data_IF_997609723276
#
_entry.id   IF_997609723276
#
_cell.length_a   1.000
_cell.length_b   1.000
_cell.length_c   1.000
_cell.angle_alpha   90.00
_cell.angle_beta   90.00
_cell.angle_gamma   90.00
#
_symmetry.space_group_name_H-M   'P 1'
#
loop_
_entity.id
_entity.type
_entity.pdbx_description
1 polymer ?
#
# COMPACT_ATOMS: atom_id res chain seq x y z
N UNK A 1 6.42 10.50 20.35
CA UNK A 1 5.34 9.82 20.96
C UNK A 1 5.75 8.23 20.18
N UNK A 2 4.54 7.16 20.38
CA UNK A 2 4.77 5.85 20.17
C UNK A 2 4.40 5.85 18.95
N UNK A 3 5.02 5.60 18.18
CA UNK A 3 5.00 5.25 16.01
C UNK A 3 3.66 4.33 16.40
N UNK A 4 3.30 4.47 15.34
CA UNK A 4 1.82 4.31 14.74
C UNK A 4 2.10 3.28 13.86
N UNK A 5 1.84 1.59 14.37
CA UNK A 5 2.42 0.42 13.27
C UNK A 5 1.04 -0.26 12.77
N UNK A 6 0.50 -0.49 12.02
CA UNK A 6 -0.23 -1.11 11.52
C UNK A 6 -0.03 -2.22 10.51
N UNK A 7 -1.01 -3.33 9.63
CA UNK A 7 -0.42 -4.18 8.77
C UNK A 7 -1.67 -4.15 8.18
N UNK A 8 -1.45 -4.78 6.37
CA UNK A 8 -2.01 -4.35 5.66
C UNK A 8 -2.92 -5.96 5.24
N UNK A 9 -3.56 -6.40 5.03
CA UNK A 9 -4.51 -8.22 4.78
C UNK A 9 -3.48 -9.00 3.96
N UNK A 10 -3.24 -7.79 2.95
CA UNK A 10 -1.88 -8.46 1.85
C UNK A 10 -0.71 -9.47 2.09
N UNK A 11 -0.25 -9.21 3.37
CA UNK A 11 0.96 -10.04 3.96
C UNK A 11 0.44 -10.93 4.19
N UNK A 12 -0.68 -11.41 4.56
CA UNK A 12 -1.57 -13.03 4.20
C UNK A 12 -2.48 -13.41 3.16
N UNK A 13 -1.46 -13.09 2.43
CA UNK A 13 -2.31 -13.29 0.94
C UNK A 13 -3.17 -12.84 0.38
N UNK A 14 -4.32 -11.95 1.28
CA UNK A 14 -5.18 -11.41 0.69
C UNK A 14 -5.28 -10.66 -0.25
N UNK A 15 -5.55 -10.32 -1.63
CA UNK A 15 -5.86 -9.92 -2.60
C UNK A 15 -6.70 -10.01 -3.47
N UNK A 16 -7.08 -8.41 -4.27
CA UNK A 16 -8.01 -8.35 -5.36
C UNK A 16 -8.11 -9.45 -6.71
N UNK A 17 -6.50 -9.45 -6.76
CA UNK A 17 -6.26 -10.45 -8.12
C UNK A 17 -6.81 -11.49 -8.20
N UNK A 18 -7.64 -12.27 -9.68
CA UNK A 18 -7.82 -13.35 -9.70
C UNK A 18 -6.84 -14.47 -9.70
N UNK A 19 -6.87 -15.68 -9.11
CA UNK A 19 -6.00 -16.66 -9.43
C UNK A 19 -4.63 -16.42 -8.54
N UNK A 20 -4.53 -15.67 -7.69
CA UNK A 20 -3.28 -15.61 -7.53
C UNK A 20 -2.62 -16.44 -5.77
N UNK A 21 -4.19 -17.09 -5.22
CA UNK A 21 -3.49 -18.37 -4.34
C UNK A 21 -4.85 -18.64 -3.40
N UNK A 22 -4.56 -19.47 -2.23
CA UNK A 22 -5.90 -19.26 -1.47
C UNK A 22 -5.97 -18.36 -0.70
N UNK A 23 -7.21 -17.95 -0.75
CA UNK A 23 -7.57 -16.25 0.17
C UNK A 23 -7.84 -17.02 1.35
N UNK A 24 -7.01 -16.70 2.59
CA UNK A 24 -7.39 -16.41 3.74
C UNK A 24 -8.51 -16.22 4.57
N UNK A 25 -9.34 -16.80 5.38
CA UNK A 25 -10.64 -16.65 5.74
C UNK A 25 -10.23 -15.08 7.30
N UNK A 26 -11.46 -14.03 6.52
CA UNK A 26 -11.08 -13.18 7.46
C UNK A 26 -10.81 -13.37 8.63
N UNK A 27 -11.77 -14.11 9.64
CA UNK A 27 -11.77 -13.87 11.17
C UNK A 27 -10.31 -14.44 11.40
N UNK A 28 -9.33 -15.48 10.53
CA UNK A 28 -8.14 -16.16 10.53
C UNK A 28 -7.47 -15.13 10.96
N UNK A 29 -7.55 -14.03 9.24
CA UNK A 29 -6.43 -12.91 9.41
C UNK A 29 -6.41 -11.84 10.46
N UNK A 30 -7.66 -11.49 10.97
CA UNK A 30 -8.14 -10.42 12.13
C UNK A 30 -7.24 -11.04 13.64
N UNK A 31 -7.45 -12.42 13.63
CA UNK A 31 -7.09 -12.76 14.97
C UNK A 31 -5.56 -13.28 14.85
N UNK A 32 -4.63 -13.31 13.53
CA UNK A 32 -3.60 -13.41 13.87
C UNK A 32 -2.85 -11.81 13.42
N UNK A 33 -3.42 -11.08 13.42
CA UNK A 33 -2.79 -9.48 13.22
C UNK A 33 -2.97 -9.18 14.79
N UNK A 34 -4.42 -9.71 15.49
CA UNK A 34 -3.94 -9.03 17.25
C UNK A 34 -3.25 -10.13 17.78
N UNK A 35 -3.19 -11.24 17.62
CA UNK A 35 -1.90 -12.19 17.97
C UNK A 35 -0.48 -11.53 17.58
N UNK A 36 -0.56 -11.03 17.13
CA UNK A 36 1.24 -10.55 16.64
C UNK A 36 1.42 -9.08 17.59
N UNK A 37 0.09 -8.61 18.34
CA UNK A 37 -0.29 -7.35 19.10
C UNK A 37 0.10 -6.25 17.94
N UNK A 38 -0.69 -6.21 16.74
CA UNK A 38 -0.45 -5.57 16.18
C UNK A 38 -2.41 -4.63 16.41
N UNK A 39 -2.25 -4.05 16.23
CA UNK A 39 -3.31 -2.66 16.70
C UNK A 39 -4.34 -2.07 16.13
N UNK A 40 -4.05 -2.05 14.60
CA UNK A 40 -4.20 -1.24 13.57
C UNK A 40 -4.16 -1.88 12.57
N UNK A 41 -5.14 -2.22 11.39
CA UNK A 41 -5.30 -2.75 9.89
C UNK A 41 -5.78 -1.95 8.86
N UNK A 42 -5.16 -1.96 7.75
CA UNK A 42 -5.84 -1.24 6.26
C UNK A 42 -7.00 -2.62 6.12
N UNK A 43 -8.07 -1.65 5.33
CA UNK A 43 -9.43 -2.79 4.79
C UNK A 43 -9.05 -3.99 3.84
N UNK A 44 -8.12 -4.07 3.52
CA UNK A 44 -7.44 -4.88 2.25
C UNK A 44 -8.97 -4.85 1.44
N UNK A 45 -8.76 -5.83 0.05
CA UNK A 45 -9.51 -5.83 -1.18
C UNK A 45 -11.04 -6.08 -0.90
N UNK A 46 -11.44 -5.73 -2.19
CA UNK A 46 -13.02 -6.15 -2.00
C UNK A 46 -13.08 -7.25 -1.54
N UNK A 47 -14.69 -7.60 -1.34
CA UNK A 47 -15.10 -8.92 -0.30
C UNK A 47 -14.00 -9.24 0.92
N UNK A 48 -12.97 -8.92 1.19
CA UNK A 48 -12.33 -9.08 2.22
C UNK A 48 -13.13 -8.96 3.46
N UNK A 49 -13.43 -7.71 3.24
CA UNK A 49 -14.42 -6.95 4.54
C UNK A 49 -15.55 -6.89 4.36
N UNK A 50 -16.90 -6.65 4.98
CA UNK A 50 -18.27 -6.46 4.48
C UNK A 50 -18.26 -4.97 3.36
N UNK A 51 -18.95 -4.88 2.49
CA UNK A 51 -19.51 -3.57 1.81
C UNK A 51 -20.18 -2.67 2.69
N UNK A 52 -21.40 -3.17 3.59
CA UNK A 52 -21.76 -2.33 4.30
C UNK A 52 -20.99 -1.01 5.21
N UNK A 53 -20.64 0.17 4.86
CA UNK A 53 -19.81 1.01 5.99
C UNK A 53 -20.11 0.42 7.65
N UNK A 54 -20.70 -0.19 8.16
CA UNK A 54 -21.36 0.37 9.40
C UNK A 54 -20.97 -1.38 10.13
N UNK A 55 -20.90 -2.33 8.93
CA UNK A 55 -20.92 -3.79 9.36
C UNK A 55 -19.34 -3.39 9.51
N UNK A 56 -18.29 -3.24 8.38
CA UNK A 56 -16.78 -2.89 8.21
C UNK A 56 -16.37 -2.63 9.44
N UNK A 57 -16.96 -1.44 9.91
CA UNK A 57 -16.42 -0.72 11.15
C UNK A 57 -16.38 -1.65 12.28
N UNK A 58 -17.55 -2.46 12.49
CA UNK A 58 -18.43 -3.21 13.55
C UNK A 58 -17.64 -4.36 13.37
N UNK A 59 -16.70 -5.07 12.67
CA UNK A 59 -16.05 -6.12 12.18
C UNK A 59 -14.52 -6.05 12.90
N UNK A 60 -14.16 -4.83 12.39
CA UNK A 60 -12.93 -4.04 13.05
C UNK A 60 -13.04 -4.15 14.22
N UNK A 61 -13.88 -3.19 14.76
CA UNK A 61 -14.13 -3.10 16.05
C UNK A 61 -14.03 -4.28 17.35
N UNK A 62 -14.90 -5.54 16.84
CA UNK A 62 -14.87 -6.57 17.19
C UNK A 62 -13.55 -7.18 17.50
N UNK A 63 -12.91 -6.91 16.80
CA UNK A 63 -11.45 -7.38 16.84
C UNK A 63 -10.93 -6.78 17.42
N UNK A 64 -11.11 -5.88 17.70
CA UNK A 64 -10.26 -5.13 18.21
C UNK A 64 -8.97 -3.80 17.91
N UNK A 65 -8.84 -3.95 16.39
CA UNK A 65 -8.45 -3.03 15.45
C UNK A 65 -9.10 -1.98 14.87
N UNK A 66 -7.94 -1.18 15.05
CA UNK A 66 -8.95 0.26 14.60
C UNK A 66 -8.03 0.22 12.80
N UNK A 67 -9.32 0.67 12.65
CA UNK A 67 -9.19 1.04 10.79
C UNK A 67 -8.14 2.23 10.26
N UNK A 68 -7.43 1.98 10.21
CA UNK A 68 -6.63 3.06 9.14
C UNK A 68 -7.04 3.55 7.56
N UNK A 69 -7.47 2.78 6.67
CA UNK A 69 -7.88 3.08 5.48
C UNK A 69 -7.35 1.90 5.03
N UNK A 70 -6.77 1.87 3.19
CA UNK A 70 -6.85 1.24 2.96
C UNK A 70 -6.37 1.57 1.08
N UNK A 71 -5.56 0.76 0.33
CA UNK A 71 -5.69 0.64 -1.05
C UNK A 71 -6.70 0.92 -2.01
N UNK A 72 -6.60 1.91 -2.95
CA UNK A 72 -7.76 1.90 -3.77
C UNK A 72 -7.62 2.27 -4.70
N UNK A 73 -7.43 1.28 -5.59
CA UNK A 73 -7.00 1.55 -7.33
C UNK A 73 -7.98 1.82 -7.86
N UNK A 74 -7.98 2.61 -8.40
CA UNK A 74 -8.75 3.97 -9.10
C UNK A 74 -7.88 4.26 -11.16
N UNK A 75 -9.06 4.50 -12.14
CA UNK A 75 -8.43 5.01 -13.39
C UNK A 75 -8.82 6.62 -12.97
N UNK A 76 -7.21 7.37 -12.86
CA UNK A 76 -7.19 8.50 -12.98
C UNK A 76 -6.69 9.87 -13.98
N UNK A 77 -6.21 8.64 -15.44
CA UNK A 77 -6.19 9.86 -16.37
C UNK A 77 -6.69 9.69 -17.51
N UNK A 78 -8.22 9.03 -17.34
CA UNK A 78 -9.16 8.93 -18.59
C UNK A 78 -10.20 10.09 -18.22
N UNK A 79 -10.23 11.30 -19.02
CA UNK A 79 -10.79 12.15 -19.29
C UNK A 79 -12.53 11.44 -19.66
N UNK A 80 -12.46 10.86 -19.47
CA UNK A 80 -13.86 9.90 -20.08
C UNK A 80 -14.87 9.26 -19.01
N UNK A 81 -13.95 9.22 -17.68
CA UNK A 81 -14.11 8.82 -16.86
C UNK A 81 -14.03 9.64 -15.61
N UNK A 82 -14.96 10.04 -14.66
CA UNK A 82 -15.20 10.58 -13.42
C UNK A 82 -15.08 10.18 -12.34
N UNK A 83 -13.69 10.13 -11.77
CA UNK A 83 -13.29 9.23 -10.39
C UNK A 83 -13.65 9.53 -9.29
N UNK A 84 -14.30 10.62 -8.88
CA UNK A 84 -15.32 11.27 -7.49
C UNK A 84 -16.37 9.85 -6.90
N UNK A 85 -17.28 9.80 -8.22
CA UNK A 85 -18.43 8.61 -7.35
C UNK A 85 -17.85 7.82 -6.47
N UNK A 86 -17.39 7.13 -7.44
CA UNK A 86 -15.99 5.97 -6.63
C UNK A 86 -15.45 6.28 -5.74
N UNK A 87 -14.79 7.10 -5.59
CA UNK A 87 -14.21 7.56 -3.63
C UNK A 87 -15.02 8.48 -2.98
N UNK A 88 -15.88 8.94 -2.94
CA UNK A 88 -17.09 9.94 -2.28
C UNK A 88 -17.69 8.26 -2.07
N UNK A 89 -17.94 7.24 -1.97
CA UNK A 89 -18.68 6.08 -1.98
C UNK A 89 -17.70 5.39 -0.91
N UNK A 90 -16.17 5.25 -1.08
CA UNK A 90 -15.31 4.34 -0.07
C UNK A 90 -15.18 5.10 0.32
N UNK A 91 -14.98 6.62 0.35
CA UNK A 91 -15.15 7.49 1.74
C UNK A 91 -15.82 6.73 3.10
N UNK A 92 -17.36 6.79 2.74
CA UNK A 92 -18.82 6.75 3.38
C UNK A 92 -18.26 5.44 4.37
N UNK A 93 -17.20 4.45 4.00
CA UNK A 93 -16.98 3.20 4.76
C UNK A 93 -15.57 3.86 5.77
N UNK A 94 -14.91 4.77 5.41
CA UNK A 94 -13.47 5.80 6.11
C UNK A 94 -14.29 6.49 6.93
N UNK A 95 -15.28 6.79 7.25
CA UNK A 95 -15.77 7.68 7.59
C UNK A 95 -16.36 6.53 9.09
N UNK A 96 -17.23 5.85 8.56
CA UNK A 96 -18.00 5.07 10.04
C UNK A 96 -16.62 4.38 10.43
N UNK A 97 -15.63 3.73 9.85
CA UNK A 97 -14.72 3.21 10.49
C UNK A 97 -13.56 3.99 11.58
N UNK A 98 -13.97 5.28 11.34
CA UNK A 98 -12.88 6.19 11.34
C UNK A 98 -11.80 6.16 11.15
N UNK A 99 -11.33 5.09 10.04
CA UNK A 99 -10.12 5.29 9.26
C UNK A 99 -9.64 6.91 8.24
N UNK A 100 -8.37 7.46 8.74
CA UNK A 100 -8.01 8.60 8.09
C UNK A 100 -7.10 8.72 6.77
N UNK A 101 -6.64 7.23 5.98
CA UNK A 101 -5.95 7.53 5.57
C UNK A 101 -6.54 6.51 4.00
N UNK A 102 -6.84 7.21 2.61
CA UNK A 102 -7.11 6.84 1.54
C UNK A 102 -5.96 6.67 0.53
N UNK A 103 -5.28 5.49 0.10
CA UNK A 103 -4.18 5.45 -0.43
C UNK A 103 -4.75 4.80 -1.99
N UNK A 104 -4.84 6.00 -2.77
CA UNK A 104 -5.16 5.95 -4.09
C UNK A 104 -4.25 5.27 -4.73
N UNK A 105 -4.53 4.21 -5.64
CA UNK A 105 -3.11 3.77 -6.81
C UNK A 105 -3.85 4.05 -8.16
N UNK A 106 -2.81 4.77 -8.95
CA UNK A 106 -3.26 5.20 -10.08
C UNK A 106 -3.59 3.94 -11.34
N UNK A 107 -4.27 3.28 -11.41
CA UNK A 107 -4.11 1.88 -12.26
C UNK A 107 -4.57 2.27 -13.93
N UNK A 108 -4.09 0.84 -14.46
CA UNK A 108 -3.92 1.38 -16.33
C UNK A 108 -5.09 1.43 -16.73
N UNK A 109 -6.53 0.80 -15.69
CA UNK A 109 -7.38 0.28 -16.46
C UNK A 109 -7.62 -1.06 -17.40
N UNK A 110 -6.22 -2.09 -17.09
CA UNK A 110 -6.32 -2.85 -18.00
C UNK A 110 -6.25 -4.27 -16.48
N UNK A 111 -6.22 -5.34 -16.83
CA UNK A 111 -6.15 -6.58 -15.59
C UNK A 111 -5.11 -6.70 -15.14
N UNK A 112 -4.22 -6.76 -14.10
CA UNK A 112 -3.08 -7.43 -13.19
C UNK A 112 -2.21 -6.05 -13.77
N UNK A 113 -0.56 -6.47 -13.14
CA UNK A 113 0.41 -5.41 -13.00
C UNK A 113 1.56 -6.01 -14.18
N UNK A 114 1.34 -6.22 -15.14
CA UNK A 114 2.96 -6.60 -16.14
C UNK A 114 2.60 -5.15 -17.05
N UNK A 115 2.14 -4.42 -17.35
CA UNK A 115 2.35 -3.24 -18.47
C UNK A 115 2.10 -1.68 -17.56
N UNK A 116 2.58 -1.35 -17.66
CA UNK A 116 2.36 0.58 -17.30
C UNK A 116 2.83 0.69 -18.76
N UNK A 117 1.59 1.76 -19.26
CA UNK A 117 1.47 2.60 -20.63
C UNK A 117 1.97 3.69 -19.95
N UNK A 118 2.74 4.17 -20.89
CA UNK A 118 3.52 5.81 -21.21
C UNK A 118 2.14 6.57 -21.53
N UNK A 119 1.80 7.92 -21.04
CA UNK A 119 1.18 9.00 -20.35
C UNK A 119 1.23 9.62 -21.53
N UNK A 120 0.05 10.22 -22.91
CA UNK A 120 0.27 11.66 -22.95
C UNK A 120 0.34 13.31 -22.19
N UNK A 121 0.58 13.98 -22.74
CA UNK A 121 0.42 15.55 -21.63
C UNK A 121 -0.77 15.52 -21.19
N UNK A 122 -1.93 15.47 -22.32
CA UNK A 122 -3.71 15.44 -21.37
C UNK A 122 -3.58 13.96 -20.66
N UNK A 123 -3.42 13.11 -21.08
CA UNK A 123 -3.65 12.30 -19.69
C UNK A 123 -3.16 12.33 -18.69
N UNK A 124 -1.91 12.93 -18.10
CA UNK A 124 -1.07 13.54 -17.39
C UNK A 124 -1.69 14.87 -16.54
N UNK A 125 -2.77 15.41 -17.16
CA UNK A 125 -3.18 17.03 -17.07
C UNK A 125 -4.43 16.37 -16.01
N UNK A 126 -4.35 15.40 -16.91
CA UNK A 126 -6.33 14.95 -16.46
C UNK A 126 -6.03 13.85 -15.09
N UNK A 127 -5.40 13.06 -15.17
CA UNK A 127 -4.47 12.55 -13.87
C UNK A 127 -4.15 13.10 -12.69
N UNK A 128 -3.18 14.37 -12.91
CA UNK A 128 -2.99 15.49 -11.55
C UNK A 128 -4.40 16.21 -11.62
N UNK A 129 -4.86 16.14 -12.22
CA UNK A 129 -6.44 17.32 -11.91
C UNK A 129 -7.30 16.52 -10.95
N UNK A 130 -7.37 15.36 -11.37
CA UNK A 130 -8.18 14.13 -10.41
C UNK A 130 -7.72 13.71 -9.25
N UNK A 131 -6.16 13.75 -8.82
CA UNK A 131 -5.69 13.31 -7.75
C UNK A 131 -5.93 14.91 -6.66
N UNK A 132 -5.94 16.21 -7.95
CA UNK A 132 -6.56 17.27 -6.41
C UNK A 132 -7.84 17.06 -5.85
N UNK A 133 -9.09 16.96 -6.97
CA UNK A 133 -10.21 16.43 -6.56
C UNK A 133 -10.23 15.38 -5.98
N UNK A 134 -9.70 14.36 -5.95
CA UNK A 134 -9.72 13.51 -4.71
C UNK A 134 -9.25 13.88 -3.15
N UNK A 135 -8.18 14.67 -3.42
CA UNK A 135 -7.73 14.71 -2.39
C UNK A 135 -9.01 16.33 -1.56
N UNK A 136 -9.51 16.92 -2.28
CA UNK A 136 -10.12 17.84 -1.58
C UNK A 136 -11.49 17.35 -1.23
N UNK A 137 -11.99 15.44 -1.95
CA UNK A 137 -13.23 15.82 -1.44
C UNK A 137 -13.68 14.51 -0.13
N UNK A 138 -11.96 14.36 0.23
CA UNK A 138 -11.40 13.31 0.90
C UNK A 138 -11.26 14.20 2.33
N UNK A 139 -10.56 15.54 1.99
CA UNK A 139 -10.87 16.71 3.57
C UNK A 139 -11.58 17.13 3.75
N UNK A 140 -12.72 17.33 3.07
CA UNK A 140 -14.17 17.57 3.62
C UNK A 140 -14.36 16.37 4.17
N UNK A 141 -14.46 15.67 4.22
CA UNK A 141 -14.53 14.47 5.17
C UNK A 141 -13.91 14.13 6.40
N UNK A 142 -12.83 14.80 6.65
CA UNK A 142 -11.91 14.82 7.56
C UNK A 142 -10.99 13.18 7.12
N UNK A 143 -10.73 13.02 5.93
CA UNK A 143 -9.33 11.87 5.37
C UNK A 143 -8.53 12.51 4.71
N UNK A 144 -7.40 12.00 4.95
CA UNK A 144 -5.98 12.26 4.24
C UNK A 144 -6.24 11.45 2.87
N UNK A 145 -6.06 11.96 1.55
CA UNK A 145 -5.72 11.26 0.40
C UNK A 145 -4.59 11.57 0.07
N UNK A 146 -3.97 10.06 -0.09
CA UNK A 146 -2.59 10.01 -0.58
C UNK A 146 -2.29 9.26 -2.00
N UNK A 147 -1.15 9.65 -2.56
CA UNK A 147 -1.33 8.58 -4.09
C UNK A 147 -0.04 7.25 -3.71
N UNK A 148 -0.46 6.28 -3.83
CA UNK A 148 0.71 5.21 -3.64
C UNK A 148 1.33 4.51 -5.20
N UNK A 149 2.71 4.90 -5.49
CA UNK A 149 3.55 4.82 -6.73
C UNK A 149 3.50 3.12 -6.38
N UNK A 150 2.76 2.36 -7.33
CA UNK A 150 2.53 1.09 -7.87
C UNK A 150 3.38 0.75 -8.82
N UNK A 151 4.16 -0.74 -9.01
CA UNK A 151 4.52 -1.29 -10.11
C UNK A 151 3.25 -1.48 -10.56
N UNK A 152 3.48 -1.25 -12.17
CA UNK A 152 1.69 -2.13 -13.36
C UNK A 152 1.06 -0.72 -12.89
N UNK A 153 1.40 0.44 -12.84
CA UNK A 153 0.73 1.49 -12.52
C UNK A 153 1.11 2.45 -13.56
N UNK A 154 0.17 3.80 -13.72
CA UNK A 154 0.79 4.68 -14.18
C UNK A 154 1.47 5.63 -13.63
N UNK A 155 1.50 5.68 -12.30
CA UNK A 155 2.65 6.01 -11.47
C UNK A 155 3.44 5.04 -10.75
N UNK A 156 4.27 4.32 -11.04
CA UNK A 156 5.31 4.03 -11.34
C UNK A 156 7.13 4.01 -10.92
N UNK A 157 7.40 5.07 -12.05
CA UNK A 157 8.55 5.70 -11.79
C UNK A 157 9.48 6.49 -11.32
N UNK A 158 10.46 6.73 -10.96
CA UNK A 158 10.76 7.76 -10.28
C UNK A 158 10.46 9.70 -10.96
N UNK A 159 10.34 9.38 -12.02
CA UNK A 159 10.21 10.46 -13.23
C UNK A 159 8.22 11.00 -12.42
N UNK A 160 7.66 9.77 -13.20
CA UNK A 160 6.55 9.87 -12.77
C UNK A 160 5.95 10.27 -11.45
N UNK A 161 6.52 9.72 -10.10
CA UNK A 161 6.39 10.04 -8.73
C UNK A 161 6.84 11.83 -8.42
N UNK A 162 7.67 11.96 -9.56
CA UNK A 162 8.28 13.84 -9.69
C UNK A 162 7.03 14.48 -10.49
N UNK A 163 6.37 14.16 -11.29
CA UNK A 163 5.67 14.55 -12.36
C UNK A 163 4.66 14.99 -11.55
N UNK A 164 4.16 14.07 -10.45
CA UNK A 164 2.92 14.36 -9.74
C UNK A 164 3.48 15.55 -8.25
N UNK A 165 4.68 15.24 -7.52
CA UNK A 165 5.35 15.85 -7.08
C UNK A 165 5.00 17.16 -7.21
N UNK A 166 5.48 17.53 -8.55
CA UNK A 166 5.47 18.98 -9.19
C UNK A 166 4.00 19.85 -9.72
N UNK A 167 3.10 18.62 -10.09
CA UNK A 167 1.60 18.73 -10.45
C UNK A 167 0.71 18.93 -9.84
N UNK A 168 0.42 17.94 -8.66
CA UNK A 168 -0.51 18.15 -7.61
C UNK A 168 0.14 18.49 -5.73
N UNK A 169 -1.15 18.64 -5.44
CA UNK A 169 -1.38 19.14 -3.93
C UNK A 169 -1.04 17.58 -3.35
N UNK A 170 -1.46 16.42 -3.52
CA UNK A 170 -1.77 15.46 -2.86
C UNK A 170 -0.48 14.75 -2.39
N UNK A 171 -0.31 14.43 -1.30
CA UNK A 171 0.71 13.58 -0.25
C UNK A 171 1.08 12.19 -1.53
N UNK A 172 2.38 11.83 -0.50
CA UNK A 172 2.58 10.59 -1.31
C UNK A 172 2.94 9.34 -0.09
N UNK A 173 2.10 7.86 -0.40
CA UNK A 173 2.01 6.76 0.60
C UNK A 173 3.20 6.24 0.01
N UNK A 174 4.61 6.34 0.69
CA UNK A 174 5.72 5.76 0.65
C UNK A 174 5.75 4.31 0.36
N UNK A 175 5.52 3.21 -0.73
CA UNK A 175 6.06 2.13 -0.21
C UNK A 175 7.56 1.97 -0.91
N UNK A 176 7.69 1.40 0.14
CA UNK A 176 9.03 1.30 0.11
C UNK A 176 10.02 0.11 -0.87
N UNK A 177 9.18 -1.02 -1.17
CA UNK A 177 9.25 -1.98 -2.41
C UNK A 177 9.16 -1.71 -3.48
N UNK A 178 7.49 -1.12 -3.84
CA UNK A 178 7.66 -0.73 -5.36
C UNK A 178 8.22 0.24 -6.09
N UNK A 179 8.69 1.47 -5.07
CA UNK A 179 9.28 2.58 -5.51
C UNK A 179 10.96 2.17 -5.73
N UNK A 180 11.19 1.12 -4.55
CA UNK A 180 12.88 0.32 -5.41
C UNK A 180 12.43 -0.30 -6.33
N UNK A 181 11.69 -1.09 -6.55
CA UNK A 181 11.57 -1.84 -8.17
C UNK A 181 11.17 -0.59 -9.34
N UNK A 182 10.40 0.19 -8.99
CA UNK A 182 10.48 1.33 -9.84
C UNK A 182 11.86 1.96 -10.54
N UNK A 183 13.00 1.37 -9.61
CA UNK A 183 13.75 1.87 -10.01
C UNK A 183 14.28 3.41 -9.07
N UNK A 184 13.35 3.60 -8.04
CA UNK A 184 13.34 4.68 -7.08
C UNK A 184 14.82 4.34 -5.95
N UNK A 185 15.33 5.42 -5.63
CA UNK A 185 15.68 5.59 -4.03
C UNK A 185 14.97 5.96 -2.81
N UNK A 186 14.61 4.92 -2.13
CA UNK A 186 13.06 5.78 -1.16
C UNK A 186 13.77 6.73 -0.01
N UNK A 187 14.89 6.43 0.15
CA UNK A 187 15.86 6.89 1.13
C UNK A 187 15.92 8.59 0.91
N UNK A 188 16.36 8.41 -0.89
CA UNK A 188 16.46 9.77 -0.99
C UNK A 188 15.02 10.60 -1.23
N UNK A 189 14.14 10.04 -1.48
CA UNK A 189 12.83 10.31 -1.90
C UNK A 189 12.59 11.22 -0.61
N UNK A 190 12.93 10.66 0.60
CA UNK A 190 12.37 10.64 2.08
C UNK A 190 13.37 12.36 2.27
N UNK A 191 14.25 12.40 2.03
CA UNK A 191 15.18 13.35 2.14
C UNK A 191 14.66 14.85 0.82
N UNK A 192 14.33 14.51 0.37
CA UNK A 192 14.18 15.60 -0.80
C UNK A 192 12.93 16.12 -0.59
N UNK A 193 11.92 15.00 -0.04
CA UNK A 193 10.25 15.32 -0.49
C UNK A 193 9.59 15.37 1.28
N UNK A 194 10.56 15.29 2.23
CA UNK A 194 9.91 14.56 3.30
C UNK A 194 8.49 14.67 3.77
N UNK A 195 7.90 16.70 3.09
CA UNK A 195 6.58 16.71 3.55
C UNK A 195 5.47 16.63 2.96
N UNK A 196 6.47 15.37 1.77
CA UNK A 196 4.84 14.76 0.74
C UNK A 196 4.16 13.89 1.37
N UNK A 197 5.36 12.91 2.45
CA UNK A 197 4.91 11.05 2.51
C UNK A 197 4.20 11.34 3.78
N UNK A 198 3.00 11.21 3.72
CA UNK A 198 1.53 11.31 4.69
C UNK A 198 1.22 9.96 5.34
N UNK A 199 2.15 8.62 4.59
CA UNK A 199 1.89 7.37 4.63
C UNK A 199 2.97 6.32 4.27
N UNK A 200 3.50 5.30 4.91
CA UNK A 200 4.06 4.25 4.51
C UNK A 200 4.16 3.21 4.89
N UNK A 201 4.08 2.65 3.43
CA UNK A 201 4.24 0.96 3.82
C UNK A 201 5.23 0.33 3.86
N UNK A 202 5.57 -0.30 4.61
CA UNK A 202 7.32 -0.97 4.87
C UNK A 202 6.89 -2.39 4.14
N UNK A 203 7.70 -2.23 2.57
CA UNK A 203 7.66 -3.76 1.79
C UNK A 203 9.35 -3.88 1.74
N UNK A 204 9.92 -4.80 2.10
CA UNK A 204 11.20 -5.14 1.17
C UNK A 204 11.32 -6.31 0.16
N UNK A 205 12.19 -6.18 -0.52
CA UNK A 205 12.27 -6.74 -2.19
C UNK A 205 13.61 -7.39 -1.98
N UNK A 206 13.52 -8.28 -2.98
CA UNK A 206 14.94 -9.15 -3.31
C UNK A 206 15.19 -8.60 -5.10
N UNK A 207 16.19 -7.40 -5.32
CA UNK A 207 16.22 -7.25 -6.44
C UNK A 207 16.73 -8.56 -7.55
N UNK A 208 17.15 -9.47 -7.42
CA UNK A 208 17.87 -10.55 -7.86
C UNK A 208 16.31 -11.11 -8.89
N UNK A 209 15.28 -11.31 -7.69
CA UNK A 209 13.82 -12.13 -7.65
C UNK A 209 13.56 -10.41 -9.13
N UNK A 210 13.30 -9.81 -8.57
CA UNK A 210 12.81 -8.89 -9.45
C UNK A 210 13.35 -8.21 -10.51
N UNK A 211 14.82 -8.84 -11.25
CA UNK A 211 15.52 -8.88 -12.17
C UNK A 211 15.34 -9.67 -13.28
N UNK A 212 14.30 -10.74 -12.37
CA UNK A 212 14.00 -12.17 -13.35
C UNK A 212 12.77 -11.79 -13.73
N UNK A 213 11.78 -11.43 -12.82
CA UNK A 213 10.14 -10.66 -13.21
C UNK A 213 10.35 -9.92 -14.31
N UNK A 214 11.36 -8.49 -14.23
CA UNK A 214 11.76 -7.46 -15.53
C UNK A 214 12.32 -8.12 -16.98
N UNK A 215 13.14 -9.19 -16.76
CA UNK A 215 13.74 -9.94 -17.86
C UNK A 215 12.26 -10.53 -18.37
N UNK A 216 11.32 -10.67 -18.01
CA UNK A 216 9.99 -12.05 -18.66
C UNK A 216 10.64 -13.16 -18.20
N UNK A 217 11.56 -13.22 -17.24
CA UNK A 217 11.66 -15.36 -17.07
C UNK A 217 10.66 -15.53 -16.07
N UNK A 218 9.87 -14.55 -14.75
CA UNK A 218 9.31 -14.93 -14.03
C UNK A 218 7.82 -14.18 -14.45
N UNK A 219 6.25 -14.64 -14.05
CA UNK A 219 5.41 -13.86 -13.71
C UNK A 219 5.83 -12.78 -12.51
N UNK A 220 4.88 -12.00 -12.57
CA UNK A 220 4.92 -10.96 -11.36
C UNK A 220 4.46 -11.99 -10.38
N UNK A 221 3.24 -12.74 -10.19
CA UNK A 221 3.19 -13.53 -9.62
C UNK A 221 3.74 -14.61 -9.10
N UNK A 222 4.39 -15.29 -10.04
CA UNK A 222 5.52 -16.28 -9.80
C UNK A 222 6.99 -15.85 -9.19
N UNK A 223 7.44 -14.32 -9.32
CA UNK A 223 8.34 -13.61 -9.12
C UNK A 223 8.01 -13.79 -7.05
N UNK A 224 6.87 -13.43 -7.07
CA UNK A 224 6.09 -12.91 -5.23
C UNK A 224 6.38 -14.21 -4.77
N UNK A 225 5.57 -15.40 -5.51
CA UNK A 225 6.22 -16.98 -4.70
C UNK A 225 7.41 -17.03 -4.81
N UNK A 226 8.07 -17.00 -5.57
CA UNK A 226 9.42 -17.40 -5.10
C UNK A 226 10.81 -16.46 -4.54
N UNK A 227 9.60 -15.17 -3.28
CA UNK A 227 10.02 -14.71 -2.94
C UNK A 227 10.75 -13.24 -2.91
N UNK A 228 10.01 -12.68 -3.72
CA UNK A 228 10.70 -11.04 -4.51
C UNK A 228 10.18 -10.13 -3.03
N UNK A 229 8.97 -10.58 -2.53
CA UNK A 229 8.81 -9.50 -1.20
C UNK A 229 9.56 -10.35 -0.33
N UNK A 230 10.56 -9.96 0.78
CA UNK A 230 11.22 -10.21 2.03
C UNK A 230 10.66 -9.67 2.86
N UNK A 231 10.81 -10.66 4.31
CA UNK A 231 10.05 -9.79 5.84
C UNK A 231 11.26 -8.87 6.04
N UNK A 232 11.16 -7.89 6.55
CA UNK A 232 11.63 -6.52 6.47
C UNK A 232 12.69 -6.89 7.12
N UNK A 233 13.82 -6.04 6.63
CA UNK A 233 15.47 -6.45 7.28
C UNK A 233 16.15 -7.28 6.19
N UNK A 234 15.37 -8.24 5.68
CA UNK A 234 15.53 -9.33 4.57
C UNK A 234 16.27 -9.06 3.12
N UNK A 235 15.60 -8.18 2.57
CA UNK A 235 15.49 -7.59 1.47
C UNK A 235 16.77 -6.50 0.69
N UNK A 236 17.10 -5.84 -0.04
CA UNK A 236 17.35 -5.06 -0.45
C UNK A 236 17.20 -3.61 -0.42
N UNK A 237 15.75 -3.38 -0.19
CA UNK A 237 15.18 -1.59 -0.18
C UNK A 237 15.66 -1.01 1.26
N UNK A 238 16.11 -1.02 2.38
CA UNK A 238 17.28 -0.15 2.88
C UNK A 238 15.95 0.05 4.06
N UNK A 239 15.59 -1.02 4.47
CA UNK A 239 14.07 0.05 5.49
C UNK A 239 14.74 0.54 6.60
N UNK A 240 15.71 -0.33 7.31
CA UNK A 240 16.28 0.75 8.55
C UNK A 240 16.59 2.02 8.14
N UNK A 241 16.68 2.30 6.77
CA UNK A 241 17.56 3.88 6.67
C UNK A 241 16.35 4.96 5.79
N UNK A 242 15.14 4.32 5.62
CA UNK A 242 13.69 4.70 5.03
C UNK A 242 13.47 5.00 6.58
N UNK A 243 13.32 4.16 7.87
CA UNK A 243 12.79 4.37 8.89
C UNK A 243 13.35 5.59 9.86
N UNK A 244 14.65 5.65 9.54
CA UNK A 244 15.80 6.70 10.26
C UNK A 244 15.29 8.22 9.89
N UNK A 245 15.40 8.02 8.22
CA UNK A 245 15.46 8.79 7.88
C UNK A 245 13.35 9.79 7.59
N UNK A 246 12.76 8.87 7.70
CA UNK A 246 11.22 9.41 7.99
C UNK A 246 10.90 9.67 9.39
N UNK A 247 11.76 9.26 10.01
CA UNK A 247 11.75 9.71 11.65
C UNK A 247 12.78 11.12 12.09
N UNK A 248 13.43 11.51 11.56
CA UNK A 248 14.48 12.14 11.24
C UNK A 248 13.87 13.60 10.53
N UNK A 249 12.95 13.27 9.59
CA UNK A 249 12.30 14.48 9.31
C UNK A 249 11.04 14.43 10.37
N UNK A 250 10.80 13.57 11.16
CA UNK A 250 9.56 14.19 11.86
C UNK A 250 7.81 13.44 11.52
N UNK A 251 8.48 12.43 10.90
CA UNK A 251 6.92 11.81 10.44
C UNK A 251 6.23 11.10 11.34
N UNK A 252 5.29 11.09 11.50
CA UNK A 252 3.77 10.91 12.90
C UNK A 252 2.89 10.27 12.01
N UNK A 253 2.52 9.52 10.60
CA UNK A 253 1.83 8.69 9.86
C UNK A 253 2.09 7.11 10.47
N UNK A 254 1.51 6.21 10.07
CA UNK A 254 1.26 5.04 10.06
C UNK A 254 2.70 4.60 9.35
N UNK A 255 3.42 3.37 9.90
CA UNK A 255 3.97 2.58 9.38
C UNK A 255 3.14 1.30 9.14
N UNK A 256 2.51 0.90 8.30
CA UNK A 256 2.19 -0.06 7.65
C UNK A 256 2.81 -1.79 7.30
N UNK A 257 2.95 -2.73 7.61
CA UNK A 257 3.53 -3.70 7.05
C UNK A 257 3.11 -4.36 5.96
N UNK A 258 3.33 -4.26 4.64
CA UNK A 258 2.92 -4.78 3.90
C UNK A 258 3.94 -5.65 3.00
N UNK A 259 3.15 -7.16 2.59
CA UNK A 259 4.56 -8.24 2.46
C UNK A 259 3.74 -8.70 1.27
N UNK A 260 3.11 -8.72 -0.12
CA UNK A 260 2.55 -9.22 -1.21
C UNK A 260 3.10 -11.21 -0.90
N UNK A 261 2.04 -11.73 -0.94
CA UNK A 261 2.59 -13.38 -0.43
C UNK A 261 1.60 -14.00 -1.24
N UNK A 262 2.00 -15.06 -1.68
CA UNK A 262 1.12 -16.18 -2.43
C UNK A 262 0.70 -17.09 -1.52
N UNK A 263 -0.40 -17.66 -1.19
CA UNK A 263 -0.42 -18.70 -0.19
C UNK A 263 -1.29 -20.02 -1.17
N UNK A 264 -0.24 -21.09 -1.08
CA UNK A 264 -1.19 -21.98 -1.56
C UNK A 264 -1.63 -23.43 -0.84
N UNK A 265 -0.99 -23.46 0.63
CA UNK A 265 -1.55 -24.14 0.93
C UNK A 265 -1.02 -24.26 2.64
N UNK A 266 -1.01 -24.65 3.81
CA UNK A 266 -0.93 -24.08 4.98
C UNK A 266 0.12 -24.12 5.57
N UNK A 267 1.17 -24.66 4.94
CA UNK A 267 3.13 -24.10 4.90
C UNK A 267 3.16 -22.81 4.74
N UNK A 268 2.35 -22.33 3.86
CA UNK A 268 2.75 -20.60 3.00
C UNK A 268 1.78 -19.85 3.73
N UNK A 269 1.02 -20.80 4.28
CA UNK A 269 -0.19 -19.96 5.59
C UNK A 269 0.97 -19.13 6.68
N UNK A 270 1.32 -20.18 7.27
CA UNK A 270 2.52 -20.64 8.33
C UNK A 270 3.64 -19.49 8.14
N UNK A 271 4.15 -19.67 7.01
CA UNK A 271 5.24 -19.00 6.64
C UNK A 271 5.53 -17.49 6.38
N UNK A 272 3.88 -17.21 5.88
CA UNK A 272 3.57 -15.67 5.95
C UNK A 272 3.06 -15.09 7.06
N UNK A 273 2.37 -15.56 8.39
CA UNK A 273 2.46 -15.44 9.54
C UNK A 273 3.62 -15.39 10.61
N UNK A 274 4.84 -16.23 10.38
CA UNK A 274 6.23 -16.13 10.48
C UNK A 274 6.92 -14.71 10.29
N UNK A 275 6.88 -14.51 8.69
CA UNK A 275 7.72 -13.61 8.18
C UNK A 275 6.63 -12.13 8.87
N UNK A 276 5.44 -11.83 8.51
CA UNK A 276 4.53 -11.06 9.52
C UNK A 276 5.08 -10.66 10.71
N UNK A 277 5.06 -11.54 11.97
CA UNK A 277 6.25 -11.62 13.43
C UNK A 277 7.11 -10.88 13.32
N UNK A 278 8.14 -11.37 12.27
CA UNK A 278 9.70 -11.03 12.61
C UNK A 278 9.55 -9.35 11.80
N UNK A 279 8.61 -9.56 10.83
CA UNK A 279 8.45 -7.70 10.48
C UNK A 279 8.24 -7.14 10.95
N UNK A 280 7.13 -7.37 11.55
CA UNK A 280 6.15 -5.90 13.29
C UNK A 280 7.33 -6.33 14.16
N UNK A 281 7.80 -7.26 14.76
CA UNK A 281 9.14 -7.20 15.67
C UNK A 281 10.00 -5.99 14.93
N UNK A 282 10.65 -6.54 13.77
CA UNK A 282 11.38 -5.01 13.29
C UNK A 282 10.84 -3.88 13.34
N UNK A 283 10.17 -3.80 12.84
CA UNK A 283 9.25 -2.19 12.83
C UNK A 283 9.54 -1.50 14.13
N UNK A 284 8.98 -2.61 15.43
CA UNK A 284 8.88 -1.92 17.06
C UNK A 284 10.52 -1.15 17.23
N UNK A 285 11.25 -2.20 16.91
CA UNK A 285 13.09 -2.28 17.09
C UNK A 285 13.96 -0.90 16.28
N UNK A 286 13.26 -0.69 15.12
CA UNK A 286 13.52 0.25 14.39
C UNK A 286 12.99 1.55 14.63
N UNK A 287 11.99 1.60 14.80
CA UNK A 287 11.57 2.79 15.76
C UNK A 287 11.22 3.25 16.94
N UNK A 288 12.00 2.68 17.62
CA UNK A 288 12.01 2.61 19.33
C UNK A 288 14.08 3.00 18.88
N UNK A 289 14.34 2.44 18.01
CA UNK A 289 15.87 3.26 18.16
C UNK A 289 15.99 4.64 17.78
#
# INVERSE_FOLDING_TARGET
MNARIAAAPISWGVIEVPDWGVQLDRDRVLKEMTGLGVSATEFGPDGFLPDAPAERASVLANAGLQAVGGFFPIVLHDADRDPLPAIERELEAYVAAGADTLVLSAVTGRDGYDEAPELTAAEWATLLTNLDRALDVAAAVGVVATLHPHLGTVVESPEAVENVIVGSRIGLCLDAGHFTLGGGDPVQLVKDHAARIVHAHLKDVSLEVAARVRAGELSYRDGVQQGMYRALGEGDARIPEIIAALRGAGYDGWYVLEQDTVIENEADAARALENARRSIEFIREAVAS
#
